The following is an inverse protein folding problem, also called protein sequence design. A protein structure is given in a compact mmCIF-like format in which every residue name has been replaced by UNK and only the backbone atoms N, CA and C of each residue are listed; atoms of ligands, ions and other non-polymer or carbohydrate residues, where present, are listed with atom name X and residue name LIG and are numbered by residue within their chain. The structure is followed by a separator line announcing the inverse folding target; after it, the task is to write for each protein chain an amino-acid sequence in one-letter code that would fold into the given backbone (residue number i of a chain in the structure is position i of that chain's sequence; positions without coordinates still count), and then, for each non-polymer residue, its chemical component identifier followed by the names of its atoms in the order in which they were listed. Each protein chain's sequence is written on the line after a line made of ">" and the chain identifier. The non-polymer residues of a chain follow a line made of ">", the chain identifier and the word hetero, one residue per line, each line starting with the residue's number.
data_IF_883619757010
#
_entry.id   IF_883619757010
#
_cell.length_a   1.000
_cell.length_b   1.000
_cell.length_c   1.000
_cell.angle_alpha   90.00
_cell.angle_beta   90.00
_cell.angle_gamma   90.00
#
_symmetry.space_group_name_H-M   'P 1'
#
loop_
_entity.id
_entity.type
_entity.pdbx_description
1 polymer ?
#
# COMPACT_ATOMS: atom_id res chain seq x y z
N UNK A 1 25.91 -46.26 28.84
CA UNK A 1 24.53 -45.52 28.85
C UNK A 1 25.08 -44.14 28.01
N UNK A 2 24.75 -44.20 26.85
CA UNK A 2 25.15 -42.56 26.50
C UNK A 2 24.14 -41.82 26.82
N UNK A 3 23.97 -40.29 27.87
CA UNK A 3 22.80 -40.03 27.50
C UNK A 3 22.61 -39.22 26.29
N UNK A 4 21.54 -39.24 26.17
CA UNK A 4 20.90 -38.58 24.62
C UNK A 4 20.52 -37.12 25.92
N UNK A 5 21.97 -36.13 25.18
CA UNK A 5 21.55 -34.79 25.62
C UNK A 5 20.41 -33.91 24.32
N UNK A 6 19.94 -33.02 24.60
CA UNK A 6 19.26 -32.48 23.64
C UNK A 6 19.86 -31.30 22.98
N UNK A 7 19.63 -31.33 21.61
CA UNK A 7 20.32 -29.67 20.72
C UNK A 7 20.26 -28.56 21.57
N UNK A 8 18.78 -28.86 22.49
CA UNK A 8 17.97 -27.26 22.54
C UNK A 8 19.28 -27.35 24.30
N UNK A 9 19.23 -28.12 24.71
CA UNK A 9 20.05 -27.77 25.76
C UNK A 9 21.57 -27.76 25.95
N UNK A 10 21.81 -28.43 24.63
CA UNK A 10 23.30 -28.48 24.62
C UNK A 10 23.75 -26.55 24.25
N UNK A 11 22.35 -26.26 23.49
CA UNK A 11 22.46 -24.94 22.51
C UNK A 11 22.33 -23.95 23.92
N UNK A 12 21.64 -24.10 25.07
CA UNK A 12 21.71 -23.31 26.26
C UNK A 12 22.49 -23.42 27.35
N UNK A 13 23.17 -24.69 27.63
CA UNK A 13 24.30 -24.83 27.65
C UNK A 13 25.89 -23.67 27.71
N UNK A 14 25.58 -23.65 26.16
CA UNK A 14 26.69 -23.24 25.51
C UNK A 14 27.20 -21.66 25.33
N UNK A 15 25.31 -21.12 25.40
CA UNK A 15 24.98 -19.71 25.30
C UNK A 15 25.40 -18.93 26.67
N UNK A 16 24.77 -19.87 27.82
CA UNK A 16 25.37 -19.26 29.08
C UNK A 16 26.63 -19.37 29.23
N UNK A 17 27.35 -20.26 28.43
CA UNK A 17 28.58 -20.03 29.11
C UNK A 17 29.43 -19.06 28.46
N UNK A 18 28.76 -18.31 27.12
CA UNK A 18 29.58 -17.65 26.00
C UNK A 18 29.65 -16.29 26.76
N UNK A 19 27.81 -16.52 27.40
CA UNK A 19 27.61 -14.90 27.94
C UNK A 19 28.67 -15.19 29.17
N UNK A 20 28.43 -15.55 29.84
CA UNK A 20 29.53 -15.76 31.46
C UNK A 20 31.16 -14.98 30.61
N UNK A 21 31.39 -15.78 29.94
CA UNK A 21 32.99 -14.78 29.35
C UNK A 21 33.01 -14.14 28.70
N UNK A 22 31.73 -13.27 28.48
CA UNK A 22 31.42 -11.77 27.93
C UNK A 22 31.93 -11.96 26.55
N UNK A 23 31.18 -12.63 25.86
CA UNK A 23 31.21 -13.16 24.32
C UNK A 23 29.99 -13.11 23.70
N UNK A 24 29.16 -11.98 24.17
CA UNK A 24 27.55 -12.03 23.98
C UNK A 24 27.83 -12.16 22.93
N UNK A 25 28.21 -11.93 21.29
CA UNK A 25 28.03 -11.50 19.95
C UNK A 25 27.57 -13.24 19.77
N UNK A 26 29.06 -13.98 20.06
CA UNK A 26 28.76 -15.45 19.86
C UNK A 26 27.84 -16.75 20.30
N UNK A 27 27.18 -15.96 22.11
CA UNK A 27 26.10 -16.50 22.40
C UNK A 27 24.87 -15.93 21.16
N UNK A 28 24.81 -15.20 20.79
CA UNK A 28 23.42 -14.40 20.25
C UNK A 28 23.18 -15.49 18.96
N UNK A 29 24.43 -15.80 18.22
CA UNK A 29 24.55 -16.61 17.01
C UNK A 29 24.68 -18.41 17.37
N UNK A 30 24.94 -18.78 18.21
CA UNK A 30 24.63 -19.62 19.05
C UNK A 30 22.86 -19.99 18.96
N UNK A 31 22.37 -19.01 19.63
CA UNK A 31 20.90 -19.22 19.41
C UNK A 31 19.94 -18.90 18.06
N UNK A 32 20.21 -17.95 17.08
CA UNK A 32 19.93 -18.27 15.96
C UNK A 32 20.08 -19.36 14.92
N UNK A 33 21.43 -20.29 15.33
CA UNK A 33 21.58 -21.21 14.87
C UNK A 33 20.52 -22.47 14.90
N UNK A 34 19.77 -22.42 15.73
CA UNK A 34 18.57 -22.96 16.00
C UNK A 34 17.26 -22.74 15.17
N UNK A 35 16.98 -21.33 15.08
CA UNK A 35 15.73 -21.03 15.34
C UNK A 35 16.17 -20.55 13.12
N UNK A 36 17.16 -20.48 12.15
CA UNK A 36 17.34 -20.16 11.50
C UNK A 36 17.61 -21.09 9.90
N UNK A 37 16.88 -21.10 8.88
CA UNK A 37 16.79 -22.28 7.55
C UNK A 37 18.50 -23.07 7.43
N UNK A 38 18.46 -23.99 7.07
CA UNK A 38 19.61 -24.35 6.49
C UNK A 38 20.32 -23.66 5.92
N UNK A 39 19.95 -22.91 4.43
CA UNK A 39 20.57 -22.02 3.96
C UNK A 39 21.54 -20.74 4.51
N UNK A 40 20.55 -19.97 5.14
CA UNK A 40 20.80 -19.21 6.04
C UNK A 40 22.35 -19.29 6.88
N UNK A 41 22.41 -20.88 7.70
CA UNK A 41 23.42 -20.79 8.27
C UNK A 41 24.86 -21.56 7.56
N UNK A 42 24.57 -22.13 7.01
CA UNK A 42 25.26 -22.35 5.74
C UNK A 42 25.93 -21.17 5.38
N UNK A 43 25.27 -20.39 4.85
CA UNK A 43 26.00 -18.98 4.63
C UNK A 43 26.90 -18.50 5.51
N UNK A 44 26.23 -18.40 6.93
CA UNK A 44 26.88 -17.49 8.49
C UNK A 44 28.03 -18.30 8.45
N UNK A 45 28.06 -19.61 8.26
CA UNK A 45 29.69 -20.29 8.54
C UNK A 45 30.13 -20.33 7.67
N UNK A 46 29.88 -20.04 6.48
CA UNK A 46 30.97 -19.73 5.37
C UNK A 46 31.30 -18.26 5.67
N UNK A 47 31.15 -17.47 6.08
CA UNK A 47 31.45 -15.90 6.40
C UNK A 47 32.20 -16.45 7.62
N UNK A 48 32.35 -17.21 8.36
CA UNK A 48 33.17 -17.14 9.73
C UNK A 48 34.34 -18.39 9.62
N UNK A 49 34.37 -19.24 8.65
CA UNK A 49 35.28 -19.97 8.03
C UNK A 49 36.30 -19.67 7.48
N UNK A 50 35.66 -18.65 6.67
CA UNK A 50 36.49 -17.72 4.87
C UNK A 50 36.00 -16.47 5.56
N UNK A 51 36.69 -15.84 6.65
CA UNK A 51 36.82 -13.99 6.63
C UNK A 51 37.06 -13.53 5.83
N UNK A 52 38.23 -13.90 5.45
CA UNK A 52 39.09 -12.98 4.08
C UNK A 52 38.73 -13.30 2.61
N UNK A 53 37.38 -14.18 2.67
CA UNK A 53 36.22 -14.30 1.42
C UNK A 53 35.57 -13.18 1.47
N UNK A 54 34.93 -12.98 2.41
CA UNK A 54 33.67 -11.78 2.33
C UNK A 54 34.35 -9.87 2.75
N UNK A 55 34.91 -9.44 1.62
CA UNK A 55 34.53 -8.14 2.22
C UNK A 55 33.23 -7.62 1.98
N UNK A 56 32.71 -7.69 3.57
CA UNK A 56 31.50 -6.71 3.47
C UNK A 56 31.38 -5.51 3.05
N UNK A 57 30.25 -5.33 1.41
CA UNK A 57 30.27 -4.44 0.47
C UNK A 57 29.15 -4.05 1.46
N UNK A 58 29.97 -2.30 2.29
CA UNK A 58 28.81 -1.57 2.71
C UNK A 58 27.51 -1.18 1.69
N UNK A 59 26.13 -1.37 2.17
CA UNK A 59 24.83 -1.17 1.18
C UNK A 59 24.96 0.09 0.91
N UNK A 60 24.43 0.16 -0.79
CA UNK A 60 24.16 1.40 -1.10
C UNK A 60 23.26 1.98 -0.30
N UNK A 61 22.68 3.71 -0.30
CA UNK A 61 22.42 3.95 0.90
C UNK A 61 20.41 3.98 0.17
N UNK A 62 20.37 3.47 -1.22
CA UNK A 62 19.42 2.81 -1.88
C UNK A 62 19.03 1.50 -1.16
N UNK A 63 19.73 0.85 -0.85
CA UNK A 63 19.65 -0.83 -0.94
C UNK A 63 19.81 -0.57 0.79
N UNK A 64 20.06 0.18 1.62
CA UNK A 64 19.44 0.29 2.93
C UNK A 64 18.44 1.13 3.25
N UNK A 65 17.89 1.64 2.69
CA UNK A 65 16.21 1.90 2.95
C UNK A 65 14.97 1.13 2.83
N UNK A 66 15.17 0.00 2.12
CA UNK A 66 14.76 -0.89 2.27
C UNK A 66 14.84 -2.02 3.60
N UNK A 67 15.57 -2.17 3.80
CA UNK A 67 15.79 -3.21 5.43
C UNK A 67 15.48 -1.96 6.58
N UNK A 68 15.70 -0.44 6.38
CA UNK A 68 15.57 -0.23 7.46
C UNK A 68 13.92 0.43 7.48
N UNK A 69 13.17 0.50 6.42
CA UNK A 69 11.89 0.49 6.84
C UNK A 69 11.28 -0.98 7.21
N UNK A 70 11.49 -1.96 6.28
CA UNK A 70 10.99 -3.36 7.04
C UNK A 70 11.40 -3.83 8.47
N UNK A 71 12.50 -3.29 8.56
CA UNK A 71 12.55 -3.50 10.47
C UNK A 71 12.68 -2.22 11.32
N UNK A 72 11.61 -1.47 10.50
CA UNK A 72 11.56 -0.24 11.27
C UNK A 72 12.80 0.14 12.29
N UNK A 73 13.56 0.56 11.65
CA UNK A 73 14.84 0.82 12.54
C UNK A 73 15.29 2.15 12.65
N UNK A 74 15.58 2.95 13.55
CA UNK A 74 15.54 4.30 14.12
C UNK A 74 16.01 5.46 12.92
N UNK A 75 15.54 6.37 12.73
CA UNK A 75 15.43 7.42 11.72
C UNK A 75 16.74 8.47 11.08
N UNK A 76 18.11 7.92 10.95
CA UNK A 76 18.92 8.98 10.89
C UNK A 76 19.97 8.69 10.22
N UNK A 77 20.33 7.80 9.23
CA UNK A 77 21.10 7.77 8.61
C UNK A 77 20.38 7.86 7.08
N UNK A 78 18.66 7.98 6.15
CA UNK A 78 18.26 7.36 5.66
C UNK A 78 17.85 8.57 5.29
N UNK A 79 18.16 9.75 5.89
CA UNK A 79 16.81 11.63 5.66
C UNK A 79 16.97 11.92 4.19
N UNK A 80 18.36 11.96 3.60
CA UNK A 80 18.10 12.20 2.06
C UNK A 80 17.74 11.34 0.91
N UNK A 81 17.88 10.32 0.87
CA UNK A 81 17.02 9.84 0.52
C UNK A 81 15.23 9.31 0.46
N UNK A 82 14.75 9.40 1.92
CA UNK A 82 13.33 9.77 2.32
C UNK A 82 13.18 11.03 1.31
N UNK A 83 13.74 11.93 1.36
CA UNK A 83 13.21 13.23 0.58
C UNK A 83 12.88 12.90 -0.78
N UNK A 84 14.13 12.06 -1.63
CA UNK A 84 13.47 11.68 -2.89
C UNK A 84 12.26 11.01 -3.12
N UNK A 85 11.63 10.83 -2.05
CA UNK A 85 10.79 9.76 -1.99
C UNK A 85 9.19 10.38 -1.56
N UNK A 86 9.51 11.78 -1.62
CA UNK A 86 8.21 12.40 -1.18
C UNK A 86 7.59 13.25 -2.55
N UNK A 87 5.94 12.52 -2.80
CA UNK A 87 5.75 14.08 -3.91
C UNK A 87 5.46 15.17 -3.49
N UNK A 88 5.45 15.69 -4.72
CA UNK A 88 5.11 17.58 -4.36
C UNK A 88 4.02 17.83 -3.94
N UNK A 89 3.99 18.85 -3.32
CA UNK A 89 2.67 19.41 -3.00
C UNK A 89 1.94 19.02 -1.85
N UNK A 90 2.87 18.26 -0.89
CA UNK A 90 1.90 17.83 0.26
C UNK A 90 1.94 18.90 1.35
N UNK A 91 0.28 19.30 1.76
CA UNK A 91 -0.40 19.91 2.43
C UNK A 91 -0.53 19.26 4.22
N UNK A 92 0.00 20.15 4.74
CA UNK A 92 -0.20 19.83 6.16
C UNK A 92 -0.18 20.28 7.13
N UNK A 93 -1.38 20.26 8.28
CA UNK A 93 -1.92 20.62 8.86
C UNK A 93 -2.13 19.70 10.35
N UNK A 94 -2.50 20.83 11.40
CA UNK A 94 -2.52 19.89 12.43
C UNK A 94 -3.48 18.30 12.37
N UNK A 95 -4.50 18.89 11.62
CA UNK A 95 -5.74 17.58 11.91
C UNK A 95 -5.87 16.79 10.37
N UNK A 96 -4.72 17.37 9.67
CA UNK A 96 -5.25 16.95 8.48
C UNK A 96 -3.60 16.71 7.53
N UNK A 97 -3.37 15.59 6.77
CA UNK A 97 -2.28 15.86 5.62
C UNK A 97 -3.69 15.46 4.28
N UNK A 98 -2.97 16.03 3.11
CA UNK A 98 -3.37 15.91 1.84
C UNK A 98 -2.37 15.64 0.87
N UNK A 99 -2.57 15.25 -0.20
CA UNK A 99 -1.56 15.48 -1.37
C UNK A 99 -2.58 15.28 -2.78
N UNK A 100 -2.75 16.71 -3.43
CA UNK A 100 -3.41 16.46 -4.87
C UNK A 100 -3.42 15.30 -5.42
N UNK A 101 -3.85 14.36 -5.99
CA UNK A 101 -4.55 13.11 -6.98
C UNK A 101 -3.64 13.11 -7.82
N UNK A 102 -3.20 14.28 -8.33
CA UNK A 102 -1.99 14.42 -9.74
C UNK A 102 -1.12 14.43 -9.10
N UNK A 103 -0.51 15.17 -8.15
CA UNK A 103 0.57 14.96 -7.53
C UNK A 103 1.44 13.58 -7.15
N UNK A 104 0.96 12.74 -6.84
CA UNK A 104 0.71 11.80 -5.99
C UNK A 104 1.05 10.36 -7.38
N UNK A 105 -0.02 10.83 -7.95
CA UNK A 105 0.29 9.83 -9.63
C UNK A 105 1.45 10.56 -10.15
N UNK A 106 1.55 11.46 -10.26
CA UNK A 106 3.29 11.80 -11.16
C UNK A 106 3.95 11.32 -10.92
N UNK A 107 4.16 11.40 -9.11
CA UNK A 107 5.12 11.07 -8.38
C UNK A 107 5.44 9.29 -8.51
N UNK A 108 4.54 8.33 -8.27
CA UNK A 108 4.27 7.15 -8.29
C UNK A 108 4.86 6.54 -9.77
N UNK A 109 3.96 7.29 -10.79
CA UNK A 109 4.39 6.44 -12.00
C UNK A 109 5.74 7.43 -12.60
N UNK A 110 6.26 8.49 -11.79
CA UNK A 110 7.67 8.00 -12.41
C UNK A 110 8.43 7.54 -11.93
N UNK A 111 8.21 6.71 -10.68
CA UNK A 111 8.62 5.59 -10.24
C UNK A 111 8.86 4.50 -10.65
N UNK A 112 7.47 4.10 -10.93
CA UNK A 112 7.30 2.80 -11.63
C UNK A 112 7.80 2.38 -13.07
N UNK A 113 7.68 3.90 -13.71
CA UNK A 113 8.53 3.98 -14.99
C UNK A 113 10.13 3.56 -14.98
N UNK A 114 10.26 4.39 -13.99
CA UNK A 114 11.86 4.14 -14.28
C UNK A 114 12.49 2.61 -13.44
N UNK A 115 11.64 2.07 -12.88
CA UNK A 115 11.93 0.38 -12.49
C UNK A 115 10.98 -0.07 -13.88
N UNK A 116 10.62 0.42 -14.27
CA UNK A 116 9.84 -0.55 -15.63
C UNK A 116 10.59 -0.35 -16.93
N UNK A 117 11.85 0.45 -16.76
CA UNK A 117 12.63 1.19 -17.71
C UNK A 117 13.19 0.10 -18.98
N UNK A 118 13.71 -0.83 -18.81
CA UNK A 118 14.22 -1.70 -19.02
C UNK A 118 13.09 -2.55 -20.75
N UNK A 119 11.87 -2.81 -19.82
CA UNK A 119 10.48 -3.30 -20.09
C UNK A 119 10.12 -2.09 -21.12
N UNK A 120 10.07 -1.08 -21.04
CA UNK A 120 8.81 -0.04 -21.45
C UNK A 120 9.73 0.25 -22.84
N UNK A 121 11.42 0.16 -22.57
CA UNK A 121 12.26 0.16 -23.98
C UNK A 121 11.92 -0.74 -24.74
N UNK A 122 11.90 -1.79 -24.65
CA UNK A 122 11.79 -2.86 -25.22
C UNK A 122 10.34 -3.13 -25.65
N UNK A 123 9.41 -2.79 -25.24
CA UNK A 123 8.22 -3.51 -25.78
C UNK A 123 6.99 -2.54 -26.72
N UNK A 124 7.63 -1.27 -25.67
CA UNK A 124 6.01 0.11 -26.13
C UNK A 124 6.02 0.20 -27.66
N UNK A 125 5.34 0.31 -28.38
CA UNK A 125 5.21 0.99 -29.31
C UNK A 125 5.27 2.63 -29.82
N UNK A 126 6.29 2.85 -29.69
CA UNK A 126 7.00 4.70 -30.11
C UNK A 126 6.00 4.84 -31.28
N UNK A 127 6.24 4.52 -32.53
CA UNK A 127 5.19 5.01 -33.62
C UNK A 127 3.76 4.91 -33.53
N UNK A 128 3.50 4.56 -32.43
CA UNK A 128 1.78 3.76 -32.43
C UNK A 128 1.16 5.74 -31.81
N UNK A 129 2.02 6.20 -31.19
CA UNK A 129 1.96 6.97 -30.35
C UNK A 129 0.16 7.15 -29.16
N UNK A 130 0.31 5.89 -28.81
CA UNK A 130 -1.12 5.26 -28.04
C UNK A 130 -0.20 5.57 -26.21
N UNK A 131 -1.24 6.16 -25.92
CA UNK A 131 -0.73 6.47 -24.43
C UNK A 131 -0.88 4.84 -23.33
N UNK A 132 0.22 4.80 -22.44
CA UNK A 132 0.00 3.70 -21.41
C UNK A 132 -1.13 3.79 -20.61
N UNK A 133 -2.17 3.26 -20.44
CA UNK A 133 -3.03 3.18 -19.44
C UNK A 133 -2.55 2.64 -18.08
N UNK A 134 -2.52 3.07 -16.80
CA UNK A 134 -2.43 2.86 -15.82
C UNK A 134 -4.04 2.86 -15.22
N UNK A 135 -4.34 1.73 -14.67
CA UNK A 135 -5.76 1.14 -13.50
C UNK A 135 -5.64 1.39 -12.39
N UNK A 136 -5.79 1.97 -11.30
CA UNK A 136 -5.69 2.17 -10.04
C UNK A 136 -7.19 1.88 -9.24
N UNK A 137 -6.80 1.26 -8.19
CA UNK A 137 -8.38 1.07 -7.11
C UNK A 137 -8.24 2.41 -6.12
N UNK A 138 -9.36 2.71 -5.85
CA UNK A 138 -8.88 3.92 -4.58
C UNK A 138 -10.65 3.61 -3.80
N UNK A 139 -10.55 4.34 -2.90
CA UNK A 139 -11.56 4.19 -1.91
C UNK A 139 -11.09 4.95 -0.73
N UNK A 140 -12.45 5.01 0.59
CA UNK A 140 -11.72 6.22 1.82
C UNK A 140 -12.98 4.81 2.64
N UNK A 141 -11.50 4.98 3.76
CA UNK A 141 -12.08 4.41 5.13
C UNK A 141 -12.16 4.78 6.55
N UNK A 142 -12.84 4.80 7.68
CA UNK A 142 -12.72 5.30 8.99
C UNK A 142 -12.68 4.43 10.05
N UNK A 143 -11.51 4.69 10.84
CA UNK A 143 -10.48 4.02 11.92
C UNK A 143 -10.90 5.11 12.96
N UNK A 144 -11.22 3.77 14.15
CA UNK A 144 -11.67 4.69 15.33
C UNK A 144 -11.29 4.21 16.62
N UNK A 145 -11.04 4.39 17.85
CA UNK A 145 -10.34 3.94 19.38
C UNK A 145 -8.75 4.06 19.21
N UNK A 146 -8.28 5.25 18.09
CA UNK A 146 -6.54 5.43 18.44
C UNK A 146 -6.52 6.33 19.87
N UNK A 147 -5.09 6.31 20.35
CA UNK A 147 -4.97 7.11 21.28
C UNK A 147 -5.14 8.45 21.18
N UNK A 148 -5.52 9.02 22.66
CA UNK A 148 -5.70 11.05 22.59
C UNK A 148 -4.21 11.36 23.08
N UNK A 149 -3.50 12.00 22.17
CA UNK A 149 -2.66 13.12 22.27
C UNK A 149 -2.66 13.95 23.63
N UNK A 150 -2.21 14.45 24.76
CA UNK A 150 -2.18 15.92 25.05
C UNK A 150 -2.13 17.14 24.72
N UNK A 151 -2.13 17.11 23.38
CA UNK A 151 -1.91 18.35 22.59
C UNK A 151 -3.01 19.11 22.60
N UNK A 152 -2.68 20.52 22.42
CA UNK A 152 -4.06 21.80 22.60
C UNK A 152 -3.38 21.75 20.79
N UNK A 153 -4.91 21.87 19.74
CA UNK A 153 -5.15 22.18 18.81
C UNK A 153 -5.47 23.87 18.42
N UNK A 154 -5.15 24.61 17.72
CA UNK A 154 -5.17 25.78 17.47
C UNK A 154 -6.30 26.35 17.49
N UNK A 155 -7.58 25.05 17.08
CA UNK A 155 -9.01 25.59 17.38
C UNK A 155 -9.92 25.48 18.25
N UNK A 156 -9.09 25.21 19.31
CA UNK A 156 -9.85 24.43 20.30
C UNK A 156 -10.99 23.42 20.25
N UNK A 157 -10.57 22.37 18.76
CA UNK A 157 -11.40 22.02 18.16
C UNK A 157 -12.06 20.95 19.10
N UNK A 158 -13.29 20.19 18.99
CA UNK A 158 -13.71 19.47 20.02
C UNK A 158 -13.26 18.11 19.74
N UNK A 159 -12.50 17.87 18.51
CA UNK A 159 -11.83 16.43 17.93
C UNK A 159 -10.96 15.82 18.83
N UNK A 160 -11.65 14.69 19.67
CA UNK A 160 -10.40 13.94 19.89
C UNK A 160 -9.82 12.99 18.92
N UNK A 161 -8.51 12.98 19.07
CA UNK A 161 -7.76 12.19 18.10
C UNK A 161 -8.12 10.62 17.87
N UNK A 162 -9.00 10.24 18.97
CA UNK A 162 -9.85 8.94 18.34
C UNK A 162 -9.79 8.26 17.45
N UNK A 163 -9.99 8.95 16.34
CA UNK A 163 -11.02 8.52 14.84
C UNK A 163 -9.90 9.05 13.75
N UNK A 164 -10.00 8.25 12.38
CA UNK A 164 -9.52 8.89 11.54
C UNK A 164 -10.11 8.66 10.39
N UNK A 165 -10.38 9.70 9.41
CA UNK A 165 -10.67 9.28 7.72
C UNK A 165 -9.43 9.23 6.91
N UNK A 166 -8.82 7.80 6.20
CA UNK A 166 -7.83 7.64 5.09
C UNK A 166 -8.95 7.82 3.73
N UNK A 167 -7.93 8.28 3.20
CA UNK A 167 -8.64 7.95 1.51
C UNK A 167 -7.09 7.53 0.71
N UNK A 168 -7.11 6.91 -0.07
CA UNK A 168 -6.01 6.13 -0.24
C UNK A 168 -6.08 5.00 -1.71
N UNK A 169 -5.47 5.12 -2.79
CA UNK A 169 -5.10 4.68 -4.13
C UNK A 169 -3.60 3.79 -4.17
N UNK A 170 -4.09 2.41 -4.97
CA UNK A 170 -3.35 1.74 -5.43
C UNK A 170 -3.16 1.49 -6.79
N UNK A 171 -1.74 1.28 -7.47
CA UNK A 171 -1.79 1.12 -9.19
C UNK A 171 -2.07 -0.04 -8.84
N UNK A 172 -2.72 -0.82 -10.09
CA UNK A 172 -3.23 -2.28 -10.23
C UNK A 172 -2.15 -2.72 -11.52
N UNK A 173 -2.21 -2.29 -11.94
CA UNK A 173 -1.62 -2.42 -13.58
C UNK A 173 -1.09 -1.37 -14.88
N UNK A 174 -0.17 -1.41 -15.28
CA UNK A 174 0.32 -0.39 -16.65
C UNK A 174 0.26 -1.22 -17.93
N UNK A 175 -0.44 -0.79 -18.66
CA UNK A 175 -0.21 -1.43 -19.97
C UNK A 175 -1.13 -0.42 -21.65
N UNK A 176 -0.56 -0.94 -22.48
CA UNK A 176 -1.33 -0.40 -23.17
C UNK A 176 -1.91 -1.63 -24.42
N UNK A 177 -3.23 -0.62 -24.69
CA UNK A 177 -4.39 -1.59 -26.03
C UNK A 177 -4.26 -0.91 -26.85
N UNK A 178 -4.46 -2.05 -27.83
CA UNK A 178 -3.77 -1.82 -29.16
C UNK A 178 -4.87 -2.82 -30.02
N UNK A 179 -4.73 -2.18 -31.30
CA UNK A 179 -5.72 -3.52 -32.21
C UNK A 179 -5.37 -4.92 -32.16
N UNK A 180 -3.92 -5.72 -31.62
CA UNK A 180 -3.56 -6.94 -31.68
C UNK A 180 -3.88 -7.17 -30.26
N UNK A 181 -4.40 -6.22 -29.39
CA UNK A 181 -4.73 -6.24 -27.67
C UNK A 181 -3.97 -6.33 -26.77
N UNK A 182 -3.93 -6.27 -25.98
CA UNK A 182 -3.51 -5.58 -24.67
C UNK A 182 -2.21 -6.43 -24.20
N UNK A 183 -1.05 -5.32 -24.01
CA UNK A 183 0.26 -5.54 -23.59
C UNK A 183 0.21 -5.03 -22.07
N UNK A 184 0.67 -5.87 -21.04
CA UNK A 184 0.99 -5.59 -19.68
C UNK A 184 2.54 -5.04 -19.72
N UNK A 185 2.38 -3.80 -19.00
CA UNK A 185 4.16 -4.22 -18.50
C UNK A 185 4.06 -3.78 -17.77
N UNK A 186 3.26 -3.76 -16.75
CA UNK A 186 3.46 -3.99 -15.11
C UNK A 186 1.99 -4.52 -14.64
N UNK A 187 2.21 -5.33 -13.59
CA UNK A 187 1.27 -5.81 -13.05
C UNK A 187 1.42 -5.94 -11.29
N UNK A 188 0.39 -4.97 -10.11
CA UNK A 188 0.81 -5.44 -8.75
C UNK A 188 0.50 -6.56 -8.75
N UNK A 189 1.84 -7.26 -7.90
CA UNK A 189 1.67 -9.13 -7.21
C UNK A 189 0.77 -8.76 -6.44
N UNK A 190 0.67 -8.07 -5.70
CA UNK A 190 -0.16 -7.45 -4.07
C UNK A 190 -1.36 -6.67 -3.94
N UNK A 191 -1.92 -6.51 -4.75
CA UNK A 191 -3.38 -5.70 -4.90
C UNK A 191 -3.99 -5.34 -3.59
N UNK A 192 -4.01 -5.90 -2.56
CA UNK A 192 -4.30 -5.66 -1.58
C UNK A 192 -3.28 -5.21 -0.20
N UNK A 193 -2.22 -5.43 -0.60
CA UNK A 193 -0.83 -5.32 0.58
C UNK A 193 -1.13 -3.56 0.43
N UNK A 194 -0.95 -3.13 2.00
CA UNK A 194 -0.97 -1.68 2.43
C UNK A 194 0.66 -1.53 1.29
N UNK A 195 1.92 -2.02 1.76
CA UNK A 195 2.76 -1.44 0.84
C UNK A 195 2.54 -0.85 -0.50
N UNK A 196 1.80 -1.48 -1.03
CA UNK A 196 1.02 -0.65 -2.50
C UNK A 196 0.13 0.70 -2.32
N UNK A 197 -0.22 1.07 -1.43
CA UNK A 197 -1.33 1.96 -0.90
C UNK A 197 -0.86 3.00 -1.19
N UNK A 198 -0.95 4.34 -1.51
CA UNK A 198 -0.83 5.32 -1.49
C UNK A 198 -1.89 6.54 -0.91
N UNK A 199 -1.14 6.98 -0.39
CA UNK A 199 -2.05 7.73 0.73
C UNK A 199 -2.17 8.88 0.00
N UNK A 200 -3.41 9.66 -0.25
CA UNK A 200 -3.83 10.79 -0.60
C UNK A 200 -3.99 11.61 0.40
N UNK A 201 -5.34 11.37 1.18
CA UNK A 201 -5.38 12.43 2.63
C UNK A 201 -6.07 11.48 3.45
N UNK A 202 -5.47 11.93 4.83
CA UNK A 202 -5.38 11.48 6.15
C UNK A 202 -6.24 12.74 7.19
N UNK A 203 -7.31 12.38 7.54
CA UNK A 203 -7.46 13.37 8.25
C UNK A 203 -8.51 12.92 10.15
N UNK A 204 -7.99 13.58 10.84
CA UNK A 204 -8.36 13.52 11.92
C UNK A 204 -10.16 13.41 12.46
N UNK A 205 -10.75 13.11 11.97
CA UNK A 205 -12.19 13.07 12.15
C UNK A 205 -12.93 11.60 12.81
N UNK A 206 -14.24 11.92 12.84
CA UNK A 206 -14.94 10.78 12.98
C UNK A 206 -15.54 10.49 11.19
N UNK A 207 -15.60 9.29 11.16
CA UNK A 207 -16.41 8.95 9.98
C UNK A 207 -17.41 9.06 10.39
N UNK A 208 -18.07 9.80 9.28
CA UNK A 208 -19.98 10.44 9.20
C UNK A 208 -20.48 10.73 8.33
N UNK A 209 -21.67 10.54 7.68
CA UNK A 209 -22.07 10.66 6.43
C UNK A 209 -21.49 12.02 5.73
N UNK A 210 -22.06 12.78 6.31
CA UNK A 210 -21.28 14.08 5.83
C UNK A 210 -20.08 14.25 5.25
N UNK A 211 -19.19 13.78 6.11
CA UNK A 211 -17.37 13.70 6.09
C UNK A 211 -17.27 12.18 4.61
N UNK A 212 -17.86 11.33 4.81
CA UNK A 212 -17.37 10.41 3.44
C UNK A 212 -17.90 11.10 2.32
N UNK A 213 -19.27 11.73 2.48
CA UNK A 213 -20.08 12.26 0.67
C UNK A 213 -18.98 13.51 0.57
N UNK A 214 -18.56 14.49 1.42
CA UNK A 214 -17.47 15.21 0.98
C UNK A 214 -15.86 15.46 0.69
N UNK A 215 -15.24 13.84 1.56
CA UNK A 215 -14.02 13.34 0.85
C UNK A 215 -14.11 12.59 -0.30
N UNK A 216 -15.54 11.69 -0.70
CA UNK A 216 -15.74 11.42 -2.28
C UNK A 216 -15.52 12.14 -2.74
N UNK A 217 -16.70 13.32 -2.64
CA UNK A 217 -16.79 14.02 -3.98
C UNK A 217 -15.52 15.05 -4.22
N UNK A 218 -14.70 15.33 -3.11
CA UNK A 218 -13.20 16.19 -3.30
C UNK A 218 -11.76 15.39 -3.99
N UNK A 219 -12.29 14.21 -3.70
CA UNK A 219 -11.11 13.43 -4.46
C UNK A 219 -11.72 13.08 -6.37
N UNK A 220 -13.11 12.94 -6.07
CA UNK A 220 -13.70 12.60 -7.58
C UNK A 220 -13.13 13.57 -8.58
N UNK A 221 -13.94 14.53 -7.76
CA UNK A 221 -13.55 15.68 -8.19
C UNK A 221 -12.06 16.53 -9.19
N UNK A 222 -11.15 15.87 -8.01
CA UNK A 222 -9.77 15.63 -8.40
C UNK A 222 -9.53 14.88 -9.65
N UNK A 223 -9.53 13.47 -9.66
CA UNK A 223 -9.85 12.62 -10.34
C UNK A 223 -10.32 12.79 -11.89
N UNK A 224 -11.41 13.62 -11.86
CA UNK A 224 -12.35 13.98 -13.43
C UNK A 224 -11.20 15.21 -13.90
N UNK A 225 -10.37 15.64 -13.03
CA UNK A 225 -9.57 16.92 -13.97
C UNK A 225 -8.14 15.96 -14.24
N UNK A 226 -7.86 14.93 -13.80
CA UNK A 226 -6.83 14.05 -14.39
C UNK A 226 -6.28 14.28 -15.70
N UNK A 227 -5.03 14.80 -15.76
CA UNK A 227 -4.39 14.52 -17.30
C UNK A 227 -2.92 13.36 -17.18
N UNK A 228 -3.12 13.30 -18.56
CA UNK A 228 -1.62 12.17 -18.49
C UNK A 228 -0.36 12.45 -17.90
N UNK A 229 0.42 11.91 -17.13
CA UNK A 229 1.74 11.75 -16.73
C UNK A 229 2.77 11.83 -17.86
N UNK A 230 3.72 12.41 -18.32
CA UNK A 230 4.47 12.47 -19.08
C UNK A 230 6.00 12.21 -18.45
N UNK A 231 6.46 11.00 -18.98
CA UNK A 231 8.22 10.63 -18.26
C UNK A 231 8.48 10.54 -19.38
N UNK A 232 10.09 10.77 -19.30
CA UNK A 232 11.36 10.34 -20.33
C UNK A 232 12.29 9.38 -19.82
N UNK A 233 12.04 8.40 -20.79
CA UNK A 233 13.22 7.42 -20.27
C UNK A 233 14.08 7.15 -21.78
N UNK A 234 15.07 7.65 -21.36
CA UNK A 234 16.36 7.43 -22.37
C UNK A 234 16.24 8.21 -23.98
N UNK A 235 15.71 9.15 -23.51
CA UNK A 235 15.47 10.54 -24.49
C UNK A 235 13.95 9.76 -25.63
N UNK A 236 13.76 8.82 -24.97
CA UNK A 236 12.10 8.37 -25.52
C UNK A 236 10.90 9.32 -24.03
N UNK A 237 9.93 9.98 -25.05
CA UNK A 237 8.34 10.41 -23.88
C UNK A 237 7.83 9.52 -24.05
N UNK A 238 7.32 9.16 -22.87
CA UNK A 238 5.87 8.04 -22.46
C UNK A 238 5.09 8.58 -21.73
N UNK A 239 3.72 8.94 -22.20
CA UNK A 239 2.57 9.26 -21.61
C UNK A 239 1.81 8.31 -21.23
N UNK A 240 1.07 8.06 -20.19
CA UNK A 240 0.40 7.76 -19.42
C UNK A 240 -1.02 8.32 -19.19
N UNK A 241 -2.02 7.28 -19.37
CA UNK A 241 -3.14 8.07 -18.75
C UNK A 241 -3.66 7.22 -17.41
N UNK A 242 -4.47 8.20 -16.71
CA UNK A 242 -4.88 7.92 -15.23
C UNK A 242 -5.93 7.27 -15.40
N UNK A 243 -6.68 5.83 -15.03
CA UNK A 243 -7.91 5.13 -14.95
C UNK A 243 -7.83 4.53 -13.94
N UNK A 244 -8.13 5.69 -12.27
CA UNK A 244 -8.92 5.75 -11.45
C UNK A 244 -10.59 5.15 -11.01
N UNK A 245 -10.85 3.56 -10.24
CA UNK A 245 -11.47 3.36 -10.01
C UNK A 245 -12.20 3.11 -8.41
N UNK A 246 -13.04 3.49 -8.38
CA UNK A 246 -13.80 3.56 -6.66
C UNK A 246 -14.18 2.34 -6.18
N UNK A 247 -12.98 1.30 -5.54
CA UNK A 247 -13.58 0.19 -5.39
C UNK A 247 -12.84 -0.56 -3.95
N UNK A 248 -12.27 0.88 -3.52
CA UNK A 248 -11.79 -0.02 -1.77
C UNK A 248 -12.57 0.78 -0.94
N UNK A 249 -13.66 0.46 -1.03
CA UNK A 249 -14.92 0.92 -0.39
C UNK A 249 -15.78 -0.30 0.42
N UNK A 250 -15.61 -0.04 1.98
CA UNK A 250 -16.75 -1.00 2.42
C UNK A 250 -18.55 -1.31 1.87
N UNK A 251 -19.24 -1.78 2.11
CA UNK A 251 -20.64 -1.87 1.99
C UNK A 251 -21.31 -0.68 2.97
N UNK A 252 -21.12 -0.73 4.05
CA UNK A 252 -21.88 1.19 5.18
C UNK A 252 -21.63 2.02 3.73
N UNK A 253 -19.97 2.30 4.10
CA UNK A 253 -19.49 3.42 2.43
C UNK A 253 -20.47 3.70 1.38
N UNK A 254 -20.24 2.31 0.73
CA UNK A 254 -20.83 2.58 -0.33
C UNK A 254 -22.90 3.07 -0.22
N UNK A 255 -23.44 2.12 1.18
CA UNK A 255 -24.37 2.93 1.50
C UNK A 255 -24.81 4.17 1.80
N UNK A 256 -24.06 4.88 2.23
CA UNK A 256 -23.77 6.47 2.21
C UNK A 256 -23.65 6.89 1.02
N UNK A 257 -23.02 6.92 0.24
CA UNK A 257 -22.80 6.87 -0.92
C UNK A 257 -23.80 6.98 -1.94
N UNK A 258 -24.74 5.70 -2.00
CA UNK A 258 -25.88 5.55 -3.11
C UNK A 258 -26.73 5.92 -2.26
N UNK A 259 -27.24 6.84 -1.41
CA UNK A 259 -28.25 6.97 -0.29
C UNK A 259 -28.92 6.08 0.17
N UNK A 260 -28.46 4.46 0.23
CA UNK A 260 -28.97 3.24 1.03
C UNK A 260 -29.74 3.63 2.34
N UNK A 261 -30.40 4.04 2.58
CA UNK A 261 -31.49 4.36 3.81
C UNK A 261 -31.09 3.10 4.86
N UNK A 262 -31.17 1.65 4.75
CA UNK A 262 -31.32 0.77 5.39
C UNK A 262 -29.62 0.08 5.01
N UNK A 263 -28.99 -0.34 6.31
CA UNK A 263 -27.87 -1.02 5.79
C UNK A 263 -27.46 -2.17 5.48
N UNK A 264 -28.82 -3.41 5.53
CA UNK A 264 -29.03 -4.61 4.47
C UNK A 264 -29.79 -4.39 3.54
N UNK A 265 -29.97 -3.50 3.12
CA UNK A 265 -30.11 -3.38 1.80
C UNK A 265 -29.27 -3.50 0.69
N UNK A 266 -29.28 -3.97 -0.53
CA UNK A 266 -28.08 -4.00 -1.76
C UNK A 266 -27.83 -2.33 -2.00
N UNK A 267 -26.54 -1.59 -1.70
CA UNK A 267 -26.34 -0.54 -2.34
C UNK A 267 -26.36 -0.51 -3.98
N UNK A 268 -26.39 -1.44 -4.40
CA UNK A 268 -26.20 -1.38 -6.03
C UNK A 268 -28.25 -1.36 -6.54
N UNK A 269 -28.79 -2.64 -5.92
CA UNK A 269 -30.11 -2.29 -6.35
C UNK A 269 -31.47 -2.08 -5.43
N UNK A 270 -30.93 -1.97 -4.14
CA UNK A 270 -31.94 -1.07 -2.82
C UNK A 270 -32.90 -1.89 -2.60
N UNK A 271 -32.74 -3.45 -3.57
CA UNK A 271 -33.72 -4.60 -2.57
C UNK A 271 -32.98 -4.74 -0.85
N UNK A 272 -34.33 -5.04 -0.48
CA UNK A 272 -34.35 -5.42 1.17
C UNK A 272 -33.98 -7.04 0.96
N UNK A 273 -33.61 -7.21 2.48
CA UNK A 273 -33.55 -8.49 2.60
C UNK A 273 -34.77 -9.52 2.37
N UNK A 274 -35.88 -9.03 2.43
CA UNK A 274 -37.10 -9.85 2.11
C UNK A 274 -37.12 -9.82 0.54
N UNK A 275 -36.74 -8.83 -0.37
CA UNK A 275 -36.90 -8.95 -1.49
C UNK A 275 -36.19 -9.66 -2.63
N UNK A 276 -34.75 -10.02 -2.03
CA UNK A 276 -33.65 -10.66 -2.22
C UNK A 276 -33.95 -12.47 -2.45
N UNK A 277 -34.73 -12.08 -2.09
CA UNK A 277 -35.34 -13.87 -2.10
C UNK A 277 -36.53 -13.92 -3.22
N UNK A 278 -36.63 -12.85 -3.60
CA UNK A 278 -37.55 -13.21 -5.34
C UNK A 278 -36.85 -12.80 -6.44
N UNK A 279 -36.71 -13.46 -7.06
CA UNK A 279 -35.78 -13.71 -8.58
C UNK A 279 -36.73 -12.98 -9.16
N UNK A 280 -38.01 -12.91 -9.59
CA UNK A 280 -38.64 -12.25 -10.35
C UNK A 280 -38.54 -11.01 -10.21
N UNK A 281 -38.84 -10.40 -8.92
CA UNK A 281 -38.85 -9.31 -9.01
C UNK A 281 -37.60 -8.07 -8.32
N UNK A 282 -36.43 -8.93 -8.42
CA UNK A 282 -34.97 -8.91 -8.89
C UNK A 282 -34.59 -8.43 -10.49
N UNK A 283 -34.98 -9.34 -11.23
CA UNK A 283 -35.05 -9.45 -12.86
C UNK A 283 -35.68 -8.12 -13.33
N UNK A 284 -36.91 -7.94 -12.28
CA UNK A 284 -37.72 -6.87 -13.10
C UNK A 284 -37.06 -5.18 -12.37
N UNK A 285 -36.35 -5.02 -11.56
CA UNK A 285 -35.83 -3.72 -10.75
C UNK A 285 -34.42 -3.20 -11.55
N UNK A 286 -35.03 -1.82 -11.96
CA UNK A 286 -33.91 -1.45 -12.32
C UNK A 286 -33.32 -0.60 -11.02
N UNK A 287 -32.05 -0.39 -11.11
CA UNK A 287 -30.89 0.26 -11.04
C UNK A 287 -30.13 1.02 -11.09
N UNK A 288 -28.99 1.93 -10.55
CA UNK A 288 -28.47 2.84 -11.07
C UNK A 288 -27.29 2.15 -12.03
N UNK A 289 -26.68 2.93 -12.68
CA UNK A 289 -25.46 2.30 -13.32
C UNK A 289 -24.43 3.02 -12.20
N UNK A 290 -24.35 3.99 -11.50
CA UNK A 290 -23.56 4.91 -10.79
C UNK A 290 -23.65 4.05 -9.42
N UNK A 291 -24.24 3.05 -9.51
CA UNK A 291 -24.30 2.73 -8.20
C UNK A 291 -23.18 1.49 -8.47
N UNK A 292 -23.06 0.50 -9.33
CA UNK A 292 -22.20 -0.71 -10.02
C UNK A 292 -21.04 -0.32 -9.50
N UNK A 293 -20.31 1.40 -10.12
CA UNK A 293 -18.81 1.75 -9.67
C UNK A 293 -18.22 1.74 -8.79
N UNK A 294 -19.11 1.28 -7.80
CA UNK A 294 -18.22 0.76 -5.98
C UNK A 294 -17.79 -0.89 -6.37
N UNK A 295 -18.17 -1.55 -7.20
CA UNK A 295 -18.13 -2.64 -7.08
C UNK A 295 -18.00 -3.78 -5.92
N UNK A 296 -17.91 -4.86 -5.21
CA UNK A 296 -18.24 -5.47 -4.75
C UNK A 296 -17.17 -5.50 -3.48
N UNK A 297 -17.22 -5.38 -2.06
CA UNK A 297 -16.23 -5.54 -1.06
C UNK A 297 -16.36 -7.28 -0.59
N UNK A 298 -15.15 -7.81 -1.44
CA UNK A 298 -14.93 -8.84 -0.91
C UNK A 298 -14.85 -9.42 0.16
N UNK A 299 -13.79 -8.43 1.10
CA UNK A 299 -13.28 -8.70 2.54
C UNK A 299 -14.43 -8.39 3.11
N UNK A 300 -15.34 -7.77 3.23
CA UNK A 300 -16.88 -8.18 3.54
C UNK A 300 -17.88 -8.53 3.20
N UNK A 301 -17.73 -9.96 2.49
CA UNK A 301 -18.26 -10.81 1.86
C UNK A 301 -18.18 -12.13 2.22
N UNK A 302 -17.02 -12.36 3.19
CA UNK A 302 -15.92 -13.34 3.62
C UNK A 302 -16.14 -13.60 5.37
N UNK A 303 -17.41 -12.08 5.62
CA UNK A 303 -17.53 -11.98 7.14
C UNK A 303 -18.92 -12.41 7.71
#
# INVERSE_FOLDING_TARGET
>A
MPTNTSPELLCSATQTSLTKNGKRRAAQVVVLSLTTSPPIFKRMKQIHDNPSCCTAKPYSPEEAMAPVIDTDLGKRIIFTYKKQCYPSNIKISETEVQIPVQDILNHAIQRLAYVQQDVLLLHHDHASNIPIQVTYKWGLDGSGGHSIYKQCFANNSMYADTNIILCAIVPLQMCEVNAKGKQIFWQNPYPSSSRYSLIIRLQIQKEAKEAVKLHYQATEEEILRLYPTQVTLADKCYTFQHLPVCTMMDGKTCNVLTDTSSSPACNVCKATPKQLNNLDLLLKKQYSTTSSNFGISILHSSL
#
